data_IF_196941730467
#
_entry.id   IF_196941730467
#
_cell.length_a   1.000
_cell.length_b   1.000
_cell.length_c   1.000
_cell.angle_alpha   90.00
_cell.angle_beta   90.00
_cell.angle_gamma   90.00
#
_symmetry.space_group_name_H-M   'P 1'
#
loop_
_entity.id
_entity.type
_entity.pdbx_description
1 polymer ?
#
# COMPACT_ATOMS: atom_id res chain seq x y z
N UNK A 1 -1.70 -5.49 22.24
CA UNK A 1 -1.07 -5.88 22.10
C UNK A 1 0.25 -6.07 21.68
N UNK A 2 1.19 -6.96 20.90
CA UNK A 2 2.58 -6.31 20.93
C UNK A 2 3.07 -6.45 19.22
N UNK A 3 3.32 -6.18 19.11
CA UNK A 3 3.75 -5.64 17.77
C UNK A 3 5.11 -5.52 17.16
N UNK A 4 5.56 -6.52 16.02
CA UNK A 4 6.72 -6.71 15.58
C UNK A 4 6.86 -6.21 14.25
N UNK A 5 7.17 -5.07 13.96
CA UNK A 5 7.44 -3.74 12.96
C UNK A 5 8.29 -4.54 11.78
N UNK A 6 8.21 -5.20 10.76
CA UNK A 6 9.27 -5.88 10.18
C UNK A 6 9.83 -4.32 9.02
N UNK A 7 10.44 -3.93 8.88
CA UNK A 7 10.82 -2.78 8.07
C UNK A 7 11.44 -1.11 8.68
N UNK A 8 12.12 -0.81 9.04
CA UNK A 8 12.07 0.63 8.95
C UNK A 8 12.60 1.56 7.91
N UNK A 9 12.05 1.46 6.67
CA UNK A 9 12.13 2.36 5.71
C UNK A 9 10.72 3.95 5.85
N UNK A 10 10.47 4.37 4.93
CA UNK A 10 9.46 5.51 4.81
C UNK A 10 8.30 4.98 5.29
N UNK A 11 7.71 3.71 4.72
CA UNK A 11 6.68 3.82 5.85
C UNK A 11 6.41 3.04 6.90
N UNK A 12 7.70 2.07 7.43
CA UNK A 12 7.17 1.66 8.30
C UNK A 12 8.08 2.45 9.50
N UNK A 13 8.75 3.72 9.24
CA UNK A 13 8.88 4.46 10.32
C UNK A 13 7.74 5.71 10.61
N UNK A 14 6.86 5.59 9.01
CA UNK A 14 5.90 6.60 9.42
C UNK A 14 4.84 6.23 10.07
N UNK A 15 4.69 4.80 10.50
CA UNK A 15 3.87 3.93 10.99
C UNK A 15 4.19 3.79 12.37
N UNK A 16 5.44 3.90 12.63
CA UNK A 16 5.53 3.96 14.24
C UNK A 16 5.43 5.48 14.45
N UNK A 17 6.36 6.65 13.75
CA UNK A 17 5.51 7.85 14.57
C UNK A 17 4.03 7.91 14.75
N UNK A 18 3.24 7.54 13.64
CA UNK A 18 1.67 7.51 13.97
C UNK A 18 1.58 6.52 14.95
N UNK A 19 1.47 5.57 15.34
CA UNK A 19 1.35 4.98 16.36
C UNK A 19 1.97 5.53 17.68
N UNK A 20 3.10 6.26 17.83
CA UNK A 20 3.70 6.87 19.20
C UNK A 20 2.73 7.77 19.39
N UNK A 21 1.67 8.17 19.09
CA UNK A 21 0.33 9.26 19.46
C UNK A 21 -0.69 8.08 20.06
N UNK A 22 -0.69 7.05 19.99
CA UNK A 22 -1.51 5.60 20.35
C UNK A 22 -1.63 5.09 21.45
N UNK A 23 -2.11 4.33 22.15
CA UNK A 23 -2.47 3.18 23.34
C UNK A 23 -3.08 2.30 23.14
N UNK A 24 -3.39 1.53 22.28
CA UNK A 24 -4.03 0.55 21.89
C UNK A 24 -3.06 -0.93 22.00
N UNK A 25 -1.55 -0.29 21.50
CA UNK A 25 -0.96 -1.44 22.34
C UNK A 25 0.13 -1.36 23.64
N UNK A 26 1.11 -2.52 23.88
CA UNK A 26 1.42 -2.42 24.88
C UNK A 26 3.36 -2.18 24.76
N UNK A 27 3.90 -2.54 23.37
CA UNK A 27 4.82 -2.22 23.03
C UNK A 27 5.01 -2.74 21.48
N UNK A 28 5.92 -1.84 20.85
CA UNK A 28 6.39 -2.06 19.18
C UNK A 28 7.73 -1.98 19.23
N UNK A 29 7.65 -3.71 18.53
CA UNK A 29 9.75 -3.54 18.40
C UNK A 29 9.44 -3.14 16.72
N UNK A 30 10.42 -2.52 17.05
CA UNK A 30 10.94 -1.76 15.38
C UNK A 30 12.45 -2.66 15.25
N UNK A 31 11.94 -3.02 13.90
CA UNK A 31 13.42 -3.96 12.91
C UNK A 31 13.27 -3.83 11.71
N UNK A 32 14.79 -3.58 11.77
CA UNK A 32 15.45 -3.73 10.28
C UNK A 32 16.45 -4.52 10.03
N UNK A 33 17.05 -4.55 8.86
CA UNK A 33 18.10 -5.82 8.41
C UNK A 33 19.41 -4.63 8.69
N UNK A 34 19.14 -3.17 8.41
CA UNK A 34 20.14 -2.19 9.05
C UNK A 34 19.76 -1.40 10.33
N UNK A 35 20.13 -2.11 11.44
CA UNK A 35 19.56 -1.71 12.75
C UNK A 35 19.67 -0.80 12.94
N UNK A 36 20.48 0.34 12.70
CA UNK A 36 20.70 1.74 12.43
C UNK A 36 19.59 2.92 12.45
N UNK A 37 18.55 1.81 11.17
CA UNK A 37 17.65 2.65 10.95
C UNK A 37 15.84 2.15 11.88
N UNK A 38 16.09 1.11 12.46
CA UNK A 38 15.27 0.92 13.96
C UNK A 38 15.37 1.55 14.39
N UNK A 39 16.64 2.09 15.01
CA UNK A 39 17.56 3.00 16.30
C UNK A 39 17.33 4.50 15.73
N UNK A 40 17.24 5.00 14.76
CA UNK A 40 16.89 6.37 13.96
C UNK A 40 14.97 6.74 14.26
N UNK A 41 14.36 5.94 13.83
CA UNK A 41 12.81 5.99 14.38
C UNK A 41 12.52 6.25 15.55
N UNK A 42 13.02 5.63 16.39
CA UNK A 42 12.72 5.31 17.81
C UNK A 42 13.66 6.92 18.60
N UNK A 43 14.63 7.17 18.12
CA UNK A 43 15.31 8.69 18.60
C UNK A 43 14.55 9.47 18.24
N UNK A 44 13.98 9.68 17.01
CA UNK A 44 12.90 10.88 16.29
C UNK A 44 11.66 10.51 17.23
N UNK A 45 10.74 9.77 17.50
CA UNK A 45 10.40 9.27 18.30
C UNK A 45 10.24 10.35 20.00
N UNK A 46 11.38 9.53 20.55
CA UNK A 46 11.91 10.17 21.44
C UNK A 46 11.84 11.50 21.74
N UNK A 47 12.94 12.69 20.82
CA UNK A 47 12.61 13.62 20.09
C UNK A 47 11.27 14.84 20.06
N UNK A 48 10.39 13.96 19.60
CA UNK A 48 9.13 14.69 19.41
C UNK A 48 7.90 14.46 20.35
N UNK A 49 7.92 13.32 21.52
CA UNK A 49 7.12 12.61 21.95
C UNK A 49 7.71 12.38 23.88
N UNK A 50 9.07 12.50 23.84
CA UNK A 50 9.57 12.33 25.08
C UNK A 50 10.04 11.17 25.49
N UNK A 51 10.71 10.61 26.39
CA UNK A 51 11.23 9.61 26.86
C UNK A 51 10.27 8.20 26.94
N UNK A 52 9.25 9.08 27.84
CA UNK A 52 8.37 7.91 28.21
C UNK A 52 7.30 7.26 26.99
N UNK A 53 7.13 8.28 25.81
CA UNK A 53 6.47 7.30 25.12
C UNK A 53 7.79 6.42 24.00
N UNK A 54 9.08 6.77 23.98
CA UNK A 54 9.84 6.07 23.48
C UNK A 54 10.26 4.79 24.25
N UNK A 55 10.05 4.06 25.45
CA UNK A 55 10.54 3.45 26.10
C UNK A 55 9.28 2.20 25.65
N UNK A 56 8.60 2.68 24.94
CA UNK A 56 7.23 1.57 24.43
C UNK A 56 8.01 1.19 23.15
N UNK A 57 8.72 1.15 22.93
CA UNK A 57 9.32 0.91 21.70
C UNK A 57 10.91 0.39 21.82
N UNK A 58 11.48 -0.66 20.74
CA UNK A 58 13.02 -1.25 20.89
C UNK A 58 13.23 -1.59 19.49
N UNK A 59 14.28 -1.43 19.48
CA UNK A 59 15.26 -1.69 18.23
C UNK A 59 15.70 -2.98 18.10
N UNK A 60 15.29 -3.77 16.75
CA UNK A 60 16.16 -4.78 16.73
C UNK A 60 16.57 -5.05 15.40
N UNK A 61 17.31 -6.27 14.86
CA UNK A 61 17.64 -6.49 13.94
C UNK A 61 17.37 -7.73 13.21
N UNK A 62 16.68 -7.54 12.24
CA UNK A 62 15.95 -9.23 11.43
C UNK A 62 16.51 -8.96 9.75
N UNK A 63 16.79 -10.30 9.36
CA UNK A 63 16.49 -10.41 8.20
C UNK A 63 15.33 -10.97 7.45
N UNK A 64 15.13 -10.31 6.93
CA UNK A 64 13.23 -10.17 6.59
C UNK A 64 13.42 -11.66 5.15
N UNK A 65 14.35 -12.04 4.94
CA UNK A 65 14.53 -12.86 3.98
C UNK A 65 14.68 -14.49 4.55
N UNK A 66 14.76 -14.32 5.26
CA UNK A 66 14.67 -15.80 6.21
C UNK A 66 13.59 -16.15 7.21
N UNK A 67 12.37 -17.03 7.15
CA UNK A 67 11.36 -17.11 8.12
C UNK A 67 11.92 -18.01 9.27
N UNK A 68 12.84 -18.58 9.54
CA UNK A 68 13.34 -18.95 10.98
C UNK A 68 13.48 -17.39 11.80
N UNK A 69 14.37 -16.41 10.88
CA UNK A 69 15.19 -15.60 12.00
C UNK A 69 14.00 -14.46 12.32
N UNK A 70 12.23 -14.48 10.93
CA UNK A 70 11.28 -13.83 11.38
C UNK A 70 10.11 -14.54 12.68
N UNK A 71 10.84 -15.55 12.63
CA UNK A 71 10.26 -16.72 13.79
C UNK A 71 10.55 -16.34 14.98
N UNK A 72 11.68 -16.67 15.20
CA UNK A 72 12.93 -15.97 16.47
C UNK A 72 12.28 -14.92 16.69
N UNK A 73 12.47 -13.65 15.73
CA UNK A 73 12.77 -12.70 16.41
C UNK A 73 11.57 -12.09 17.46
N UNK A 74 10.19 -12.66 16.24
CA UNK A 74 8.50 -12.67 16.66
C UNK A 74 8.71 -13.34 18.27
N UNK A 75 8.85 -14.22 18.50
CA UNK A 75 9.10 -15.32 19.63
C UNK A 75 9.95 -14.47 20.78
N UNK A 76 11.01 -14.16 20.57
CA UNK A 76 11.82 -13.56 21.71
C UNK A 76 11.56 -12.07 21.70
N UNK A 77 10.40 -11.16 21.20
CA UNK A 77 9.78 -10.58 21.91
C UNK A 77 8.65 -10.31 22.14
N UNK A 78 8.09 -11.77 22.30
CA UNK A 78 6.55 -12.19 22.57
C UNK A 78 5.84 -10.99 21.31
N UNK A 79 5.93 -10.81 20.51
CA UNK A 79 4.94 -10.19 19.37
C UNK A 79 3.42 -10.79 18.98
N UNK A 80 2.37 -10.45 19.34
CA UNK A 80 1.25 -11.26 19.12
C UNK A 80 0.90 -10.56 17.87
N UNK A 81 1.31 -9.96 17.03
CA UNK A 81 1.19 -9.17 15.29
C UNK A 81 2.57 -8.84 14.90
N UNK A 82 2.38 -9.63 13.86
CA UNK A 82 3.82 -8.99 12.96
C UNK A 82 3.00 -8.21 11.36
N UNK A 83 3.80 -6.95 11.55
CA UNK A 83 3.19 -5.69 10.32
C UNK A 83 4.40 -6.12 9.89
N UNK A 84 4.15 -6.26 8.54
CA UNK A 84 5.07 -6.31 7.09
C UNK A 84 5.44 -4.57 6.34
N UNK A 85 6.15 -4.10 6.83
CA UNK A 85 6.46 -2.74 6.17
C UNK A 85 8.15 -2.99 4.86
N UNK A 86 8.15 -4.12 4.69
CA UNK A 86 8.98 -3.88 3.34
C UNK A 86 8.64 -4.38 2.34
N UNK A 87 9.29 -4.76 1.43
CA UNK A 87 9.51 -5.15 -0.32
C UNK A 87 8.24 -6.32 -0.70
N UNK A 88 7.47 -6.30 -1.02
CA UNK A 88 6.95 -7.39 -1.67
C UNK A 88 7.51 -8.77 -1.68
N UNK A 89 8.62 -8.74 -1.98
CA UNK A 89 9.84 -9.31 -2.50
C UNK A 89 10.18 -10.43 -1.09
N UNK A 90 9.90 -9.81 0.22
CA UNK A 90 9.90 -10.71 1.48
C UNK A 90 8.77 -11.43 2.11
N UNK A 91 7.36 -10.83 1.47
CA UNK A 91 6.11 -11.50 1.92
C UNK A 91 6.32 -13.03 2.30
N UNK A 92 6.42 -13.51 1.39
CA UNK A 92 6.66 -15.14 1.94
C UNK A 92 7.58 -15.43 3.05
N UNK A 93 8.59 -15.00 2.81
CA UNK A 93 9.08 -15.34 4.72
C UNK A 93 8.81 -14.87 5.74
N UNK A 94 8.14 -13.34 5.41
CA UNK A 94 7.65 -12.86 6.72
C UNK A 94 6.01 -13.67 7.07
N UNK A 95 5.30 -13.72 6.11
CA UNK A 95 4.02 -14.46 6.37
C UNK A 95 4.61 -15.86 7.00
N UNK A 96 5.29 -16.68 6.21
CA UNK A 96 5.36 -17.90 6.96
C UNK A 96 6.14 -17.70 8.46
N UNK A 97 6.64 -17.30 8.32
CA UNK A 97 7.58 -16.82 10.03
C UNK A 97 6.64 -15.89 10.57
N UNK A 98 5.45 -15.43 10.44
CA UNK A 98 4.66 -14.82 11.91
C UNK A 98 4.15 -16.32 11.97
N UNK A 99 3.41 -17.57 10.72
CA UNK A 99 2.09 -18.40 11.34
C UNK A 99 3.15 -19.38 11.94
N UNK A 100 4.48 -19.07 11.88
CA UNK A 100 5.16 -20.71 12.76
C UNK A 100 5.44 -19.97 13.92
N UNK A 101 5.65 -18.24 14.08
CA UNK A 101 5.61 -17.71 15.62
C UNK A 101 4.41 -17.64 16.63
N UNK A 102 2.99 -17.68 15.53
CA UNK A 102 2.14 -18.20 16.43
C UNK A 102 1.42 -16.48 16.68
N UNK A 103 1.67 -15.77 15.62
CA UNK A 103 1.41 -14.11 15.37
C UNK A 103 0.67 -13.90 14.45
N UNK A 104 -0.33 -13.27 14.56
CA UNK A 104 -1.09 -12.67 13.66
C UNK A 104 -0.22 -12.03 12.48
N UNK A 105 -0.61 -11.55 11.34
CA UNK A 105 0.19 -11.03 10.23
C UNK A 105 -1.01 -9.92 9.75
N UNK A 106 0.00 -8.99 9.21
CA UNK A 106 -0.51 -7.42 8.51
C UNK A 106 0.36 -7.15 7.15
N UNK A 107 0.22 -6.94 6.43
CA UNK A 107 1.18 -6.15 5.21
C UNK A 107 -0.14 -5.04 4.63
N UNK A 108 0.56 -4.46 3.83
CA UNK A 108 0.41 -3.67 2.40
C UNK A 108 0.56 -3.82 1.45
N UNK A 109 1.13 -4.86 0.93
CA UNK A 109 1.47 -4.84 -0.27
C UNK A 109 1.19 -7.06 -0.50
N UNK A 110 0.75 -7.21 -1.40
CA UNK A 110 0.54 -8.93 -1.54
C UNK A 110 2.01 -9.55 -2.20
N UNK A 111 1.95 -10.94 -2.21
CA UNK A 111 2.99 -11.51 -2.93
C UNK A 111 2.96 -11.35 -4.20
N UNK A 112 4.29 -10.62 -5.06
CA UNK A 112 4.28 -10.93 -6.10
C UNK A 112 3.62 -11.73 -7.64
N UNK A 113 3.05 -11.33 -8.61
CA UNK A 113 2.79 -11.69 -9.60
C UNK A 113 4.06 -12.01 -11.03
N UNK A 114 3.30 -13.10 -11.28
CA UNK A 114 3.71 -13.71 -12.55
C UNK A 114 3.16 -13.74 -13.82
N UNK A 115 3.17 -12.71 -15.07
CA UNK A 115 2.62 -13.03 -15.99
C UNK A 115 2.18 -14.18 -16.80
N UNK A 116 1.46 -13.69 -17.42
CA UNK A 116 0.71 -15.78 -18.08
C UNK A 116 1.77 -16.29 -19.35
N UNK A 117 2.81 -17.30 -19.59
CA UNK A 117 3.59 -17.54 -20.15
C UNK A 117 3.61 -17.40 -21.64
N UNK A 118 2.89 -17.87 -22.28
CA UNK A 118 2.29 -17.39 -23.83
C UNK A 118 1.14 -16.34 -23.94
N UNK A 119 0.25 -16.12 -22.87
CA UNK A 119 -0.98 -14.76 -23.29
C UNK A 119 -0.99 -13.92 -22.37
N UNK A 120 0.30 -13.09 -21.99
CA UNK A 120 0.13 -12.10 -20.73
C UNK A 120 -0.77 -10.89 -20.66
N UNK A 121 -1.39 -11.05 -21.88
CA UNK A 121 -2.23 -9.25 -22.02
C UNK A 121 -3.40 -9.67 -22.21
N UNK A 122 -4.06 -11.20 -22.01
CA UNK A 122 -5.33 -11.42 -22.41
C UNK A 122 -5.86 -12.91 -21.00
N UNK A 123 -4.73 -13.24 -20.08
CA UNK A 123 -4.96 -14.45 -19.48
C UNK A 123 -4.18 -13.62 -17.88
N UNK A 124 -4.27 -14.26 -16.74
CA UNK A 124 -3.78 -14.09 -15.71
C UNK A 124 -2.63 -15.45 -15.40
N UNK A 125 -1.68 -15.23 -14.60
CA UNK A 125 -0.53 -16.39 -14.47
C UNK A 125 -0.59 -16.09 -12.82
N UNK A 126 0.44 -16.16 -12.26
CA UNK A 126 0.31 -16.29 -10.75
C UNK A 126 -0.28 -14.83 -10.45
N UNK A 127 -1.37 -14.06 -9.77
CA UNK A 127 -1.91 -13.26 -9.72
C UNK A 127 -1.14 -12.82 -7.93
N UNK A 128 -1.36 -11.49 -7.53
CA UNK A 128 -0.73 -11.32 -6.70
C UNK A 128 -1.25 -11.60 -5.34
N UNK A 129 -1.10 -12.05 -4.76
CA UNK A 129 -1.97 -12.87 -3.49
C UNK A 129 -2.19 -13.93 -3.35
N UNK A 130 -1.44 -14.84 -4.63
CA UNK A 130 -2.47 -15.91 -4.87
C UNK A 130 -1.45 -17.31 -3.95
N UNK A 131 -0.33 -17.15 -3.54
CA UNK A 131 0.61 -17.70 -2.80
C UNK A 131 0.50 -17.68 -1.24
N UNK A 132 -0.41 -16.68 -0.55
CA UNK A 132 -0.75 -16.08 0.46
C UNK A 132 -2.22 -16.98 0.38
N UNK A 133 -3.42 -16.68 -0.02
CA UNK A 133 -4.59 -17.06 -0.41
C UNK A 133 -4.50 -18.79 -0.65
N UNK A 134 -2.96 -19.40 -1.32
CA UNK A 134 -3.19 -21.17 -1.17
C UNK A 134 -3.47 -21.16 0.47
N UNK A 135 -2.22 -20.56 1.68
CA UNK A 135 -1.72 -20.72 2.63
C UNK A 135 -3.15 -20.89 3.84
N UNK A 136 -4.52 -20.45 2.92
CA UNK A 136 -5.68 -19.71 3.76
C UNK A 136 -5.63 -21.07 5.18
N UNK A 137 -5.88 -22.27 4.61
CA UNK A 137 -6.22 -22.92 5.84
C UNK A 137 -5.19 -23.51 6.46
N UNK A 138 -3.90 -22.98 6.69
CA UNK A 138 -3.13 -23.08 7.71
C UNK A 138 -3.14 -22.26 8.90
N UNK A 139 -3.34 -20.95 8.14
CA UNK A 139 -3.84 -19.89 8.92
C UNK A 139 -5.57 -19.93 9.82
N UNK A 140 -6.35 -20.58 9.12
CA UNK A 140 -7.40 -20.55 9.87
C UNK A 140 -7.40 -22.11 10.52
N UNK A 141 -6.36 -23.25 9.96
CA UNK A 141 -6.60 -23.98 11.24
C UNK A 141 -5.46 -23.43 12.84
N UNK A 142 -4.48 -22.87 12.64
CA UNK A 142 -4.18 -22.31 13.59
C UNK A 142 -5.09 -21.01 14.77
N UNK A 143 -6.00 -20.01 13.89
CA UNK A 143 -6.63 -19.79 14.43
C UNK A 143 -6.02 -18.51 14.40
N UNK A 144 -5.08 -17.88 14.17
CA UNK A 144 -4.75 -16.96 13.79
C UNK A 144 -4.93 -15.99 12.43
N UNK A 145 -5.28 -14.67 12.44
CA UNK A 145 -5.56 -14.06 11.26
C UNK A 145 -3.88 -13.37 10.85
N UNK A 146 -4.32 -13.58 9.18
CA UNK A 146 -3.53 -12.37 8.52
C UNK A 146 -4.22 -11.73 7.61
N UNK A 147 -3.96 -10.39 7.88
CA UNK A 147 -4.96 -9.34 7.60
C UNK A 147 -3.91 -8.82 6.07
N UNK A 148 -4.44 -8.78 4.65
CA UNK A 148 -3.54 -8.48 3.40
C UNK A 148 -3.64 -7.44 3.13
N UNK A 149 -3.15 -6.66 2.17
CA UNK A 149 -3.11 -4.97 1.49
C UNK A 149 -3.84 -4.48 2.42
N UNK A 150 -3.12 -4.04 3.71
CA UNK A 150 -3.74 -3.22 4.17
C UNK A 150 -2.82 -1.77 4.53
N UNK A 151 -3.01 -1.05 3.31
CA UNK A 151 -2.22 0.11 2.46
C UNK A 151 -3.51 0.95 2.27
N UNK A 152 -3.11 2.09 1.17
CA UNK A 152 -4.06 3.00 0.69
C UNK A 152 -5.03 2.07 -0.27
N UNK A 153 -4.07 1.73 -1.49
CA UNK A 153 -4.76 0.51 -2.69
C UNK A 153 -3.56 -0.04 -2.59
N UNK A 154 -3.39 -1.40 -2.24
CA UNK A 154 -5.05 -1.60 -1.71
C UNK A 154 -4.72 -1.48 0.26
N UNK A 155 -5.98 -1.32 0.60
CA UNK A 155 -6.74 -0.79 1.91
C UNK A 155 -7.81 -0.13 2.03
N UNK A 156 -7.26 0.94 2.31
CA UNK A 156 -8.06 2.11 1.92
C UNK A 156 -9.39 2.04 0.82
N UNK A 157 -9.01 1.85 -0.57
CA UNK A 157 -9.47 1.92 -1.27
C UNK A 157 -10.82 0.96 -1.25
N UNK A 158 -10.13 -0.74 -1.00
CA UNK A 158 -11.08 -1.59 -0.07
C UNK A 158 -12.66 -1.30 1.20
N UNK A 159 -11.80 -0.81 1.52
CA UNK A 159 -12.65 -0.04 3.18
C UNK A 159 -13.69 0.95 2.30
N UNK A 160 -13.67 1.51 1.29
CA UNK A 160 -14.75 2.23 0.81
C UNK A 160 -15.18 1.78 -0.33
N UNK A 161 -15.06 0.40 -1.34
CA UNK A 161 -15.31 -0.24 -1.70
C UNK A 161 -16.84 -1.18 -0.68
N UNK A 162 -16.23 -1.55 0.63
CA UNK A 162 -17.22 -2.03 1.31
C UNK A 162 -18.16 -0.95 1.96
N UNK A 163 -17.68 0.16 2.11
CA UNK A 163 -18.80 0.63 2.62
C UNK A 163 -19.81 1.17 1.45
N UNK A 164 -19.46 1.29 0.48
CA UNK A 164 -20.19 1.57 -0.69
C UNK A 164 -21.23 0.30 -0.73
N UNK A 165 -20.36 -0.71 -0.98
CA UNK A 165 -21.51 -1.82 -1.07
C UNK A 165 -22.56 -1.88 0.35
N UNK A 166 -22.27 -1.85 1.41
CA UNK A 166 -22.71 -1.95 2.32
C UNK A 166 -23.99 -0.35 2.77
N UNK A 167 -23.62 0.58 2.04
CA UNK A 167 -24.61 1.75 2.29
C UNK A 167 -24.93 2.28 1.46
N UNK A 168 -24.50 2.23 0.50
CA UNK A 168 -24.41 3.72 -0.66
C UNK A 168 -25.31 2.50 -1.84
N UNK A 169 -25.36 1.13 -2.22
CA UNK A 169 -25.84 0.81 -3.85
C UNK A 169 -26.46 -0.23 -3.24
N UNK A 170 -27.20 -0.95 -3.98
CA UNK A 170 -28.07 -1.94 -4.24
C UNK A 170 -27.74 -3.35 -5.40
N UNK A 171 -26.97 -2.30 -5.98
CA UNK A 171 -26.15 -3.14 -7.06
C UNK A 171 -24.96 -2.16 -7.60
N UNK A 172 -23.94 -3.02 -7.56
CA UNK A 172 -22.85 -2.07 -8.23
C UNK A 172 -22.52 -2.61 -9.08
N UNK A 173 -22.21 -1.79 -10.43
CA UNK A 173 -21.89 -2.03 -12.30
C UNK A 173 -20.64 -1.71 -11.75
N UNK A 174 -19.76 -1.04 -11.06
CA UNK A 174 -17.69 -0.94 -11.16
C UNK A 174 -17.62 -0.48 -9.93
N UNK A 175 -16.28 -0.85 -9.49
CA UNK A 175 -15.61 -0.48 -8.23
C UNK A 175 -14.22 -0.46 -8.97
N UNK A 176 -14.01 1.13 -9.41
CA UNK A 176 -13.12 1.66 -10.09
C UNK A 176 -11.89 2.31 -9.39
N UNK A 177 -11.10 1.96 -8.52
CA UNK A 177 -9.72 2.76 -7.52
C UNK A 177 -9.11 3.59 -8.56
N UNK A 178 -9.17 4.83 -8.26
CA UNK A 178 -8.17 5.91 -8.58
C UNK A 178 -7.26 6.72 -7.60
N UNK A 179 -6.13 6.65 -7.93
CA UNK A 179 -4.83 6.97 -7.30
C UNK A 179 -4.29 8.43 -7.85
N UNK A 180 -4.10 9.24 -7.22
CA UNK A 180 -3.82 10.41 -8.60
C UNK A 180 -2.98 12.00 -7.48
N UNK A 181 -2.30 12.40 -8.07
CA UNK A 181 -1.52 13.45 -7.36
C UNK A 181 -1.27 14.66 -7.87
N UNK A 182 -0.71 15.67 -7.46
CA UNK A 182 -0.39 17.02 -7.99
C UNK A 182 1.14 17.15 -7.43
N UNK A 183 1.87 16.28 -7.08
CA UNK A 183 2.90 16.25 -5.83
C UNK A 183 4.29 16.82 -7.12
N UNK A 184 4.88 17.78 -6.48
CA UNK A 184 5.91 18.46 -7.15
C UNK A 184 7.33 18.06 -6.22
N UNK A 185 8.44 17.90 -6.95
CA UNK A 185 9.48 17.60 -6.69
C UNK A 185 10.55 19.03 -6.47
N UNK A 186 11.00 19.74 -6.18
CA UNK A 186 12.09 20.83 -6.60
C UNK A 186 13.52 20.30 -6.33
N UNK A 187 14.80 20.67 -6.75
CA UNK A 187 16.18 21.20 -6.36
C UNK A 187 16.61 21.89 -5.74
N UNK A 188 18.02 22.00 -5.02
CA UNK A 188 18.23 22.83 -4.14
C UNK A 188 18.15 24.29 -4.74
N UNK A 189 18.02 24.42 -6.51
CA UNK A 189 17.92 25.70 -7.30
C UNK A 189 16.79 25.70 -7.63
N UNK A 190 15.41 25.20 -7.07
CA UNK A 190 14.11 25.25 -7.53
C UNK A 190 13.67 24.86 -8.78
N UNK A 191 14.27 24.00 -9.22
CA UNK A 191 13.63 23.52 -10.46
C UNK A 191 12.66 22.26 -10.15
N UNK A 192 11.99 22.13 -10.62
CA UNK A 192 11.03 20.82 -10.85
C UNK A 192 12.52 19.42 -11.67
N UNK A 193 12.28 18.66 -10.67
CA UNK A 193 12.87 17.21 -10.86
C UNK A 193 11.57 15.83 -11.29
N UNK A 194 12.18 14.54 -11.93
CA UNK A 194 11.78 13.87 -11.82
C UNK A 194 12.24 12.64 -10.58
N UNK A 195 11.09 12.88 -10.09
CA UNK A 195 11.43 11.89 -8.42
C UNK A 195 10.48 11.29 -8.40
N UNK A 196 10.44 9.94 -8.11
CA UNK A 196 9.37 8.87 -8.20
C UNK A 196 8.87 9.13 -6.01
N UNK A 197 7.78 9.60 -5.76
CA UNK A 197 7.45 9.07 -4.44
C UNK A 197 7.52 8.23 -4.07
N UNK A 198 7.84 6.61 -4.44
CA UNK A 198 7.74 5.56 -3.86
C UNK A 198 8.95 5.35 -4.81
N UNK A 199 9.55 3.39 -4.10
CA UNK A 199 10.27 3.00 -4.40
C UNK A 199 10.34 3.02 -6.25
N UNK A 200 11.29 3.46 -6.87
CA UNK A 200 10.58 3.18 -8.41
C UNK A 200 11.11 1.84 -8.73
N UNK A 201 12.32 0.74 -7.97
CA UNK A 201 12.27 -0.13 -8.30
C UNK A 201 10.75 -0.82 -8.47
N UNK A 202 9.37 -0.73 -7.25
CA UNK A 202 8.41 -1.66 -7.28
C UNK A 202 7.97 -0.40 -8.38
N UNK A 203 7.71 0.39 -8.63
CA UNK A 203 6.74 1.36 -9.72
C UNK A 203 7.10 0.90 -10.87
N UNK A 204 8.34 0.54 -11.37
CA UNK A 204 8.45 -0.19 -12.68
C UNK A 204 7.64 -1.57 -12.53
N UNK A 205 7.95 -2.36 -11.79
CA UNK A 205 7.59 -3.98 -11.67
C UNK A 205 5.70 -3.43 -12.36
N UNK A 206 5.16 -3.09 -11.30
CA UNK A 206 4.15 -2.82 -11.20
C UNK A 206 3.49 -2.18 -12.58
N UNK A 207 3.58 -0.52 -12.54
CA UNK A 207 3.43 0.02 -13.73
C UNK A 207 3.81 -0.68 -15.29
N UNK A 208 4.94 -1.52 -15.15
CA UNK A 208 4.96 -3.12 -16.47
C UNK A 208 4.66 -4.01 -16.85
N UNK A 209 4.29 -4.66 -15.38
CA UNK A 209 3.19 -5.96 -15.78
C UNK A 209 1.84 -5.63 -16.04
N UNK A 210 1.68 -6.51 -16.74
CA UNK A 210 -0.02 -6.29 -17.46
C UNK A 210 -0.98 -6.43 -16.52
N UNK A 211 -1.65 -5.32 -16.00
CA UNK A 211 -2.71 -4.78 -15.77
C UNK A 211 -3.95 -5.68 -15.42
N UNK A 212 -4.53 -6.11 -14.30
CA UNK A 212 -5.59 -7.01 -13.85
C UNK A 212 -6.92 -6.46 -13.79
N UNK A 213 -8.15 -7.33 -14.96
CA UNK A 213 -9.25 -6.51 -14.50
C UNK A 213 -10.14 -7.53 -14.38
N UNK A 214 -11.24 -7.38 -13.14
CA UNK A 214 -12.27 -7.89 -13.13
C UNK A 214 -13.67 -7.83 -14.00
N UNK A 215 -13.79 -8.82 -14.41
CA UNK A 215 -15.39 -8.57 -14.76
C UNK A 215 -16.18 -10.27 -14.10
N UNK A 216 -17.52 -9.62 -13.89
CA UNK A 216 -17.92 -10.87 -13.17
C UNK A 216 -18.44 -12.19 -14.36
N UNK A 217 -18.75 -11.79 -15.06
CA UNK A 217 -19.35 -13.20 -16.25
C UNK A 217 -17.91 -13.84 -17.04
N UNK A 218 -16.90 -12.99 -16.91
CA UNK A 218 -15.67 -13.29 -17.33
C UNK A 218 -14.44 -14.07 -16.06
N UNK A 219 -14.82 -13.50 -15.05
CA UNK A 219 -13.11 -13.58 -14.12
C UNK A 219 -12.08 -12.14 -14.04
N UNK A 220 -11.14 -12.76 -13.63
CA UNK A 220 -9.81 -12.19 -13.76
C UNK A 220 -9.22 -12.37 -15.16
N UNK A 221 -8.61 -11.31 -16.17
CA UNK A 221 -8.17 -10.99 -16.88
C UNK A 221 -7.17 -10.07 -17.25
N UNK A 222 -5.58 -10.48 -18.12
CA UNK A 222 -5.00 -8.96 -18.01
C UNK A 222 -5.38 -8.36 -19.48
N UNK A 223 -4.73 -7.32 -19.39
CA UNK A 223 -4.42 -6.48 -20.24
C UNK A 223 -2.98 -5.73 -20.59
N UNK A 224 -2.71 -5.30 -21.93
CA UNK A 224 -1.34 -4.40 -22.24
C UNK A 224 -1.43 -3.67 -21.13
N UNK A 225 0.03 -2.99 -20.87
CA UNK A 225 0.37 -1.97 -19.70
C UNK A 225 -0.16 -0.47 -20.24
N UNK A 226 -0.75 0.81 -19.46
CA UNK A 226 -1.10 1.89 -19.87
C UNK A 226 -2.53 1.65 -20.61
N UNK A 227 -3.63 0.17 -20.55
CA UNK A 227 -4.01 0.11 -21.66
C UNK A 227 -5.64 1.55 -21.00
N UNK A 228 -6.54 1.49 -21.77
CA UNK A 228 -7.87 2.57 -21.46
C UNK A 228 -7.42 3.59 -20.91
N UNK A 229 -7.06 4.68 -21.16
CA UNK A 229 -6.69 6.04 -21.41
C UNK A 229 -7.77 6.76 -20.74
N UNK A 230 -7.72 7.65 -19.55
CA UNK A 230 -8.85 8.54 -18.98
C UNK A 230 -8.23 9.67 -18.20
N UNK A 231 -9.00 10.95 -18.69
CA UNK A 231 -9.16 11.93 -18.05
C UNK A 231 -9.70 11.99 -16.78
N UNK A 232 -9.81 11.78 -15.30
CA UNK A 232 -9.97 11.81 -14.03
C UNK A 232 -10.23 13.18 -13.45
N UNK A 233 -11.12 13.60 -13.13
CA UNK A 233 -10.57 15.02 -11.78
C UNK A 233 -11.16 15.15 -10.67
N UNK A 234 -9.74 14.75 -10.12
CA UNK A 234 -9.76 14.71 -8.55
C UNK A 234 -9.80 15.88 -7.63
N UNK A 235 -10.27 15.48 -7.00
CA UNK A 235 -10.90 16.52 -5.96
C UNK A 235 -9.88 17.60 -5.23
N UNK A 236 -10.21 18.45 -3.96
CA UNK A 236 -9.43 19.09 -2.79
C UNK A 236 -8.01 20.18 -4.03
N UNK A 237 -8.71 20.58 -4.49
CA UNK A 237 -7.40 21.42 -5.90
C UNK A 237 -6.58 20.48 -6.27
N UNK A 238 -6.70 19.08 -6.85
CA UNK A 238 -5.76 18.25 -7.73
C UNK A 238 -5.92 18.54 -9.13
N UNK A 239 -6.93 18.36 -9.22
CA UNK A 239 -7.99 18.54 -11.10
C UNK A 239 -7.45 17.14 -11.78
N UNK A 240 -7.77 17.64 -12.81
CA UNK A 240 -7.72 16.86 -13.71
C UNK A 240 -6.19 16.02 -14.22
N UNK A 241 -6.21 14.93 -13.97
CA UNK A 241 -5.46 13.93 -14.01
C UNK A 241 -5.21 12.53 -15.18
N UNK A 242 -4.31 12.51 -15.94
CA UNK A 242 -4.84 11.35 -16.72
C UNK A 242 -3.99 9.90 -16.47
N UNK A 243 -5.01 8.94 -16.39
CA UNK A 243 -5.22 7.82 -15.34
C UNK A 243 -5.07 6.40 -16.00
N UNK A 244 -4.26 5.54 -16.01
CA UNK A 244 -4.21 4.18 -16.90
C UNK A 244 -4.16 3.00 -16.21
N UNK A 245 -4.32 1.76 -16.94
CA UNK A 245 -4.40 0.84 -16.24
C UNK A 245 -3.45 0.13 -15.71
N UNK A 246 -3.02 -0.13 -14.48
CA UNK A 246 -1.94 -0.67 -13.57
C UNK A 246 -2.02 -1.78 -13.17
N UNK A 247 -1.43 -3.22 -12.64
CA UNK A 247 -1.35 -4.10 -11.92
C UNK A 247 -2.05 -3.53 -10.21
N UNK A 248 -2.76 -4.31 -9.49
CA UNK A 248 -2.84 -4.00 -8.09
C UNK A 248 -3.89 -4.92 -7.92
N UNK A 249 -3.90 -5.09 -6.49
CA UNK A 249 -4.36 -6.07 -5.79
C UNK A 249 -6.00 -5.97 -5.49
N UNK A 250 -6.05 -4.65 -5.25
CA UNK A 250 -7.52 -4.46 -4.80
C UNK A 250 -8.54 -5.34 -6.09
N UNK A 251 -7.86 -5.26 -7.31
CA UNK A 251 -8.96 -5.98 -8.43
C UNK A 251 -9.01 -7.60 -7.76
N UNK A 252 -7.84 -7.87 -7.09
CA UNK A 252 -8.19 -9.25 -6.65
C UNK A 252 -8.94 -9.48 -5.30
N UNK A 253 -8.48 -8.38 -4.82
CA UNK A 253 -9.55 -8.49 -3.55
C UNK A 253 -11.08 -7.94 -3.47
N UNK A 254 -11.43 -7.13 -4.07
CA UNK A 254 -12.94 -6.55 -3.79
C UNK A 254 -14.02 -7.47 -4.80
N UNK A 255 -13.71 -8.53 -5.64
CA UNK A 255 -14.52 -9.17 -5.76
C UNK A 255 -14.47 -10.62 -5.14
N UNK A 256 -13.61 -10.70 -4.10
CA UNK A 256 -13.23 -11.93 -3.50
C UNK A 256 -14.61 -11.91 -2.04
N UNK A 257 -15.13 -10.87 -2.11
CA UNK A 257 -15.81 -10.31 -0.71
C UNK A 257 -17.35 -9.45 -1.37
N UNK A 258 -17.31 -8.93 -2.13
CA UNK A 258 -18.00 -7.17 -2.89
C UNK A 258 -18.61 -8.10 -3.83
N UNK A 259 -20.08 -7.92 -4.39
CA UNK A 259 -20.43 -8.31 -5.91
C UNK A 259 -20.57 -7.25 -6.37
N UNK A 260 -19.51 -7.09 -7.41
CA UNK A 260 -19.61 -6.19 -8.31
C UNK A 260 -19.33 -6.59 -9.70
N UNK A 261 -19.81 -6.27 -10.84
CA UNK A 261 -19.93 -6.28 -12.30
C UNK A 261 -18.26 -6.03 -13.43
N UNK A 262 -17.81 -5.01 -12.36
CA UNK A 262 -16.24 -4.79 -12.83
C UNK A 262 -15.65 -4.32 -11.78
N UNK A 263 -14.53 -4.49 -11.31
CA UNK A 263 -13.38 -4.11 -10.97
C UNK A 263 -12.24 -3.28 -11.89
N UNK A 264 -11.48 -2.37 -11.20
CA UNK A 264 -10.60 -1.66 -12.22
C UNK A 264 -9.85 -0.77 -11.24
N UNK A 265 -8.53 -0.83 -11.45
CA UNK A 265 -7.46 0.24 -10.89
C UNK A 265 -6.72 0.99 -12.18
N UNK A 266 -6.82 2.02 -11.88
CA UNK A 266 -5.89 3.38 -12.79
C UNK A 266 -5.07 4.22 -12.04
N UNK A 267 -3.94 4.54 -12.48
CA UNK A 267 -3.05 5.31 -12.02
C UNK A 267 -2.75 6.37 -12.76
N UNK A 268 -2.97 8.07 -11.86
CA UNK A 268 -2.65 9.11 -12.16
C UNK A 268 -1.29 9.11 -12.31
N UNK A 269 -0.55 8.35 -13.25
CA UNK A 269 1.28 8.63 -13.59
C UNK A 269 1.80 10.09 -14.12
N UNK A 270 0.24 10.44 -15.24
CA UNK A 270 0.56 11.47 -16.13
C UNK A 270 1.44 11.51 -17.43
N UNK A 271 1.88 11.88 -18.40
CA UNK A 271 2.32 11.82 -19.58
C UNK A 271 3.84 11.86 -19.35
N UNK A 272 4.46 12.57 -18.72
CA UNK A 272 6.01 12.31 -18.27
C UNK A 272 6.56 10.76 -17.68
N UNK A 273 5.91 10.72 -16.62
CA UNK A 273 5.88 9.64 -15.83
C UNK A 273 6.24 8.38 -17.08
N UNK A 274 4.43 8.06 -17.44
CA UNK A 274 4.27 6.97 -18.76
C UNK A 274 5.36 6.81 -19.32
N UNK A 275 5.58 7.82 -19.82
CA UNK A 275 7.42 8.24 -21.09
C UNK A 275 8.70 7.80 -20.69
N UNK A 276 8.81 8.22 -19.40
CA UNK A 276 9.87 7.42 -18.05
C UNK A 276 9.94 6.11 -18.83
N UNK A 277 8.70 5.56 -18.01
CA UNK A 277 8.51 4.41 -17.99
C UNK A 277 8.66 3.12 -19.38
N UNK A 278 8.07 3.49 -20.41
CA UNK A 278 7.83 3.17 -21.56
C UNK A 278 10.06 3.38 -22.07
N UNK A 279 9.95 4.43 -21.72
CA UNK A 279 11.94 4.42 -22.02
C UNK A 279 12.50 3.51 -21.44
N UNK A 280 12.48 3.55 -20.27
CA UNK A 280 13.08 2.16 -19.28
C UNK A 280 13.09 0.78 -20.25
N UNK A 281 12.00 0.93 -20.37
CA UNK A 281 10.84 -0.81 -20.83
C UNK A 281 11.95 -0.80 -22.49
N UNK A 282 11.86 0.23 -23.34
CA UNK A 282 11.96 0.22 -24.52
C UNK A 282 14.05 -0.22 -24.84
N UNK A 283 14.79 0.30 -23.52
CA UNK A 283 16.21 0.38 -23.47
C UNK A 283 16.60 -1.22 -22.28
N UNK A 284 15.65 -1.78 -22.23
CA UNK A 284 15.54 -2.96 -21.35
C UNK A 284 16.75 -2.54 -19.61
N UNK A 285 15.98 -1.66 -19.27
CA UNK A 285 16.66 -0.79 -18.08
C UNK A 285 15.54 -1.17 -16.81
N UNK A 286 14.76 -1.76 -17.46
CA UNK A 286 13.55 -2.18 -16.56
C UNK A 286 13.89 -3.84 -15.64
N UNK A 287 15.22 -4.34 -16.31
CA UNK A 287 15.29 -5.85 -16.05
C UNK A 287 15.95 -5.91 -15.18
N UNK A 288 15.51 -7.07 -14.28
CA UNK A 288 16.18 -7.78 -13.33
C UNK A 288 17.39 -9.00 -13.17
N UNK A 289 17.73 -9.05 -13.92
CA UNK A 289 18.72 -9.49 -15.29
C UNK A 289 19.86 -9.00 -14.96
N UNK A 290 21.23 -9.42 -14.18
CA UNK A 290 22.30 -8.82 -14.26
C UNK A 290 22.75 -9.08 -15.23
N UNK A 291 23.55 -8.08 -16.23
CA UNK A 291 24.45 -7.67 -17.11
C UNK A 291 25.67 -7.62 -17.23
N UNK A 292 26.71 -7.33 -17.73
CA UNK A 292 27.92 -7.10 -18.06
C UNK A 292 28.26 -5.99 -17.86
N UNK A 293 29.01 -5.24 -16.82
CA UNK A 293 29.41 -3.50 -17.43
C UNK A 293 31.08 -3.65 -17.14
N UNK A 294 31.39 -2.69 -17.38
CA UNK A 294 32.66 -2.60 -17.33
C UNK A 294 32.51 -1.41 -16.25
N UNK A 295 33.67 -1.69 -15.13
CA UNK A 295 33.88 -0.65 -14.17
C UNK A 295 35.51 -0.53 -13.91
N UNK A 296 35.64 0.47 -13.29
CA UNK A 296 37.53 0.56 -12.81
C UNK A 296 37.99 -0.57 -12.13
N UNK A 297 37.08 -1.42 -11.64
CA UNK A 297 37.86 -2.25 -11.15
C UNK A 297 37.92 -3.97 -11.65
N UNK A 298 36.80 -3.82 -12.48
CA UNK A 298 37.03 -4.58 -14.09
C UNK A 298 35.27 -5.35 -14.10
N UNK A 299 35.05 -6.24 -14.73
CA UNK A 299 33.55 -6.39 -14.96
C UNK A 299 32.83 -6.94 -14.16
N UNK A 300 31.78 -6.19 -13.71
CA UNK A 300 31.08 -6.40 -12.83
C UNK A 300 29.39 -7.06 -13.28
N UNK A 301 28.84 -7.78 -12.70
CA UNK A 301 27.57 -8.52 -13.30
C UNK A 301 26.50 -7.40 -12.13
N UNK A 302 25.60 -6.34 -12.84
CA UNK A 302 24.83 -5.52 -12.45
C UNK A 302 23.26 -5.80 -13.14
N UNK A 303 22.21 -5.61 -12.30
CA UNK A 303 21.09 -5.54 -12.59
C UNK A 303 20.86 -4.17 -13.28
N UNK A 304 19.77 -4.01 -14.35
CA UNK A 304 19.87 -2.66 -15.43
C UNK A 304 18.85 -1.74 -14.07
N UNK A 305 18.11 -2.12 -13.73
CA UNK A 305 17.06 -2.07 -12.81
C UNK A 305 17.14 -0.84 -11.37
N UNK A 306 18.69 -1.70 -11.22
CA UNK A 306 19.18 -1.65 -9.75
C UNK A 306 19.82 -0.40 -10.25
N UNK A 307 20.31 -0.07 -11.05
CA UNK A 307 21.27 1.56 -11.47
C UNK A 307 20.05 2.47 -11.91
N UNK A 308 19.11 1.98 -11.91
CA UNK A 308 18.26 3.36 -12.40
C UNK A 308 17.55 3.71 -10.85
N UNK A 309 17.05 2.63 -9.85
CA UNK A 309 16.71 2.37 -8.53
C UNK A 309 17.77 3.52 -7.78
N UNK A 310 19.23 3.38 -8.08
CA UNK A 310 20.51 4.05 -7.45
C UNK A 310 20.90 5.89 -8.14
N UNK A 311 20.20 5.58 -9.55
CA UNK A 311 20.73 6.93 -9.93
C UNK A 311 19.46 7.76 -9.66
N UNK A 312 18.55 7.45 -8.88
CA UNK A 312 16.79 9.07 -8.74
C UNK A 312 17.44 8.93 -7.31
N UNK A 313 16.80 10.19 -6.56
CA UNK A 313 16.33 10.11 -5.35
C UNK A 313 15.19 9.73 -4.41
N UNK A 314 16.61 9.41 -3.21
CA UNK A 314 15.39 8.17 -2.22
C UNK A 314 14.17 8.61 -1.82
N UNK A 315 13.06 7.79 -2.25
CA UNK A 315 11.99 8.77 -1.85
C UNK A 315 11.75 8.99 -0.38
N UNK A 316 12.43 8.26 0.88
CA UNK A 316 11.81 8.59 2.49
C UNK A 316 12.68 9.90 2.14
N UNK A 317 14.03 10.74 1.52
CA UNK A 317 14.26 11.57 1.52
C UNK A 317 13.77 13.49 0.86
N UNK A 318 12.99 13.17 -0.05
CA UNK A 318 12.20 14.50 -0.42
C UNK A 318 11.33 14.68 -0.12
N UNK A 319 10.74 14.90 0.74
CA UNK A 319 9.31 15.12 1.37
C UNK A 319 9.67 16.72 2.14
N UNK A 320 10.83 17.09 2.53
CA UNK A 320 10.97 18.58 2.27
C UNK A 320 11.30 19.43 0.67
N UNK A 321 11.54 18.64 -0.11
CA UNK A 321 11.48 19.39 -1.03
C UNK A 321 10.22 19.04 -2.15
N UNK A 322 9.46 18.41 -1.35
CA UNK A 322 7.66 17.59 -1.96
C UNK A 322 7.09 18.71 -2.04
N UNK A 323 5.82 19.55 -2.33
CA UNK A 323 4.93 19.93 -2.37
C UNK A 323 3.55 19.70 -3.32
N UNK A 324 2.38 19.37 -2.60
CA UNK A 324 1.27 19.08 -2.87
C UNK A 324 0.48 18.22 -2.15
N UNK A 325 -0.53 17.44 -3.12
CA UNK A 325 -1.51 16.90 -2.15
C UNK A 325 -1.46 14.64 -3.23
N UNK A 326 -1.89 14.15 -2.54
CA UNK A 326 -1.92 12.64 -3.26
C UNK A 326 -3.32 12.86 -2.72
N UNK A 327 -4.11 11.89 -3.60
CA UNK A 327 -5.24 11.30 -3.82
C UNK A 327 -5.66 10.27 -4.16
N UNK A 328 -6.29 9.28 -3.21
CA UNK A 328 -6.47 8.05 -3.69
C UNK A 328 -8.18 7.62 -3.31
N UNK A 329 -8.90 6.83 -3.90
CA UNK A 329 -10.08 6.24 -3.80
C UNK A 329 -10.83 5.57 -4.89
N UNK A 330 -12.26 5.01 -4.29
CA UNK A 330 -13.13 4.22 -5.08
C UNK A 330 -14.28 5.14 -5.95
N UNK A 331 -13.74 4.78 -6.84
CA UNK A 331 -15.03 5.42 -8.18
C UNK A 331 -16.30 4.44 -7.96
N UNK A 332 -17.19 4.47 -7.97
CA UNK A 332 -18.77 3.75 -8.06
C UNK A 332 -19.50 3.92 -8.66
N UNK A 333 -20.27 3.09 -9.48
CA UNK A 333 -21.38 2.99 -10.42
C UNK A 333 -22.19 1.96 -10.22
N UNK A 334 -23.53 2.63 -10.08
CA UNK A 334 -24.44 1.18 -10.03
C UNK A 334 -25.75 1.64 -10.04
N UNK A 335 -26.69 0.76 -9.34
CA UNK A 335 -28.07 1.13 -8.74
C UNK A 335 -27.96 1.95 -7.22
N UNK A 336 -27.97 2.70 -6.82
CA UNK A 336 -28.28 3.40 -5.75
C UNK A 336 -29.72 2.68 -4.48
N UNK A 337 -29.53 2.23 -3.46
CA UNK A 337 -30.32 1.81 -2.45
C UNK A 337 -31.74 2.42 -2.76
N UNK A 338 -32.11 3.75 -3.45
CA UNK A 338 -33.16 3.90 -3.93
C UNK A 338 -34.02 3.78 -5.14
N UNK A 339 -32.98 3.09 -5.72
CA UNK A 339 -33.32 2.32 -7.00
C UNK A 339 -32.91 3.21 -8.07
N UNK A 340 -32.11 4.26 -8.06
CA UNK A 340 -32.29 5.25 -9.08
C UNK A 340 -30.69 5.38 -9.83
N UNK A 341 -30.59 5.69 -10.38
CA UNK A 341 -28.82 5.49 -11.31
C UNK A 341 -27.98 6.23 -10.13
N UNK A 342 -26.62 5.66 -9.48
CA UNK A 342 -25.84 6.23 -8.78
C UNK A 342 -24.10 6.40 -8.97
N UNK A 343 -23.66 7.31 -9.74
CA UNK A 343 -21.83 7.60 -9.45
C UNK A 343 -21.81 8.56 -7.91
N UNK A 344 -20.41 7.96 -7.75
CA UNK A 344 -19.61 8.66 -6.78
C UNK A 344 -18.54 8.13 -6.67
N UNK A 345 -17.51 9.10 -5.54
CA UNK A 345 -15.94 8.81 -5.56
C UNK A 345 -16.37 9.15 -4.13
N UNK A 346 -15.76 8.19 -3.77
CA UNK A 346 -14.93 8.00 -2.03
C UNK A 346 -13.80 8.27 -1.51
N UNK A 347 -13.45 9.11 -1.11
CA UNK A 347 -11.58 9.42 -1.34
C UNK A 347 -10.97 9.56 0.18
N UNK A 348 -9.62 9.63 0.38
CA UNK A 348 -8.64 10.19 1.24
C UNK A 348 -7.74 11.01 0.05
N UNK A 349 -7.33 12.37 0.93
CA UNK A 349 -6.58 13.48 0.51
C UNK A 349 -5.19 13.22 1.43
N UNK A 350 -4.10 13.29 1.26
CA UNK A 350 -2.87 13.58 2.24
C UNK A 350 -2.16 14.85 1.52
N UNK A 351 -1.59 15.90 2.83
CA UNK A 351 -1.32 17.17 2.10
C UNK A 351 0.17 16.72 2.45
N UNK A 352 1.34 17.06 1.53
CA UNK A 352 2.82 16.95 1.99
C UNK A 352 3.40 17.92 3.50
N UNK A 353 2.78 19.16 3.06
CA UNK A 353 3.19 19.94 3.81
C UNK A 353 2.64 19.82 5.12
N UNK A 354 1.44 19.64 5.20
CA UNK A 354 0.57 18.81 6.80
C UNK A 354 1.61 17.70 7.44
N UNK A 355 1.66 16.26 6.93
CA UNK A 355 2.21 15.24 6.98
C UNK A 355 3.58 15.45 7.38
N UNK A 356 4.80 16.41 6.57
CA UNK A 356 5.67 16.63 7.25
C UNK A 356 5.94 16.99 8.63
N UNK A 357 5.37 18.52 8.55
CA UNK A 357 5.01 19.17 9.98
C UNK A 357 4.50 18.46 11.51
N UNK A 358 3.74 17.35 10.77
CA UNK A 358 2.75 16.74 12.22
C UNK A 358 3.75 15.21 12.61
N UNK A 359 4.41 14.79 11.14
CA UNK A 359 5.19 13.24 11.15
C UNK A 359 6.63 13.24 10.76
N UNK A 360 6.93 14.72 10.20
CA UNK A 360 8.50 14.18 9.45
C UNK A 360 7.64 13.09 8.57
N UNK A 361 7.41 12.95 7.71
CA UNK A 361 7.07 11.75 6.98
C UNK A 361 6.27 12.51 5.42
N UNK A 362 6.85 12.23 4.19
CA UNK A 362 5.85 12.68 3.17
C UNK A 362 4.78 12.50 2.84
N UNK A 363 3.92 12.75 2.39
CA UNK A 363 2.40 12.48 2.18
C UNK A 363 1.76 10.95 2.06
N UNK A 364 2.51 10.41 0.56
CA UNK A 364 2.21 8.66 0.41
C UNK A 364 2.95 8.06 1.01
N UNK A 365 4.09 8.14 1.62
CA UNK A 365 4.28 6.77 2.82
C UNK A 365 3.23 6.94 4.35
N UNK A 366 3.04 8.48 4.51
CA UNK A 366 2.37 8.82 5.93
C UNK A 366 0.56 7.69 5.49
N UNK A 367 0.32 8.33 4.31
CA UNK A 367 -0.95 7.69 3.67
C UNK A 367 -1.34 6.14 4.18
N UNK A 368 -0.15 5.45 3.16
CA UNK A 368 0.08 4.42 3.35
C UNK A 368 0.06 3.52 4.80
N UNK A 369 1.37 4.47 5.78
CA UNK A 369 1.33 3.66 7.34
C UNK A 369 -0.12 4.00 8.36
N UNK A 370 -0.75 5.13 7.36
CA UNK A 370 -1.92 5.14 8.34
C UNK A 370 -3.43 4.05 8.68
N UNK A 371 -3.40 3.65 7.41
CA UNK A 371 -4.02 2.41 7.24
C UNK A 371 -4.01 1.34 7.97
N UNK A 372 -2.73 0.63 8.29
CA UNK A 372 -2.43 -0.93 8.99
C UNK A 372 -2.16 0.26 10.75
N UNK A 373 -2.18 0.95 11.27
CA UNK A 373 -2.36 1.59 12.24
C UNK A 373 -3.97 1.66 12.44
N UNK A 374 -4.54 2.46 11.97
CA UNK A 374 -5.97 1.97 12.15
C UNK A 374 -6.55 0.17 12.41
N UNK A 375 -6.83 0.01 11.64
CA UNK A 375 -6.98 -1.68 11.48
C UNK A 375 -6.33 -2.26 12.67
N UNK A 376 -4.96 -2.18 13.17
CA UNK A 376 -4.36 -2.75 14.55
C UNK A 376 -5.37 -2.04 15.73
N UNK A 377 -6.14 -0.75 15.39
CA UNK A 377 -6.69 -0.72 16.98
C UNK A 377 -8.14 -1.15 16.64
N UNK A 378 -8.49 -1.30 15.51
CA UNK A 378 -9.68 -2.03 15.71
C UNK A 378 -9.69 -3.30 16.08
N UNK A 379 -8.25 -4.37 15.48
CA UNK A 379 -8.45 -5.43 16.23
C UNK A 379 -7.74 -5.50 17.43
N UNK A 380 -7.16 -4.70 17.92
CA UNK A 380 -6.96 -4.41 19.62
C UNK A 380 -8.05 -3.99 20.49
N UNK A 381 -8.92 -3.47 19.70
CA UNK A 381 -10.21 -3.42 20.77
C UNK A 381 -11.25 -4.80 20.47
N UNK A 382 -11.28 -5.24 19.61
CA UNK A 382 -12.23 -6.72 18.88
C UNK A 382 -13.02 -5.79 18.63
N UNK A 383 -13.10 -4.61 17.56
CA UNK A 383 -14.10 -4.17 16.83
C UNK A 383 -14.26 -5.39 15.43
N UNK A 384 -12.30 -4.91 14.76
CA UNK A 384 -12.84 -5.78 13.66
C UNK A 384 -12.05 -7.45 14.50
N UNK A 385 -12.20 -8.08 14.27
CA UNK A 385 -11.78 -10.33 14.71
C UNK A 385 -12.08 -10.48 13.03
N UNK A 386 -11.16 -11.77 12.71
CA UNK A 386 -10.78 -12.90 12.20
C UNK A 386 -10.18 -13.82 12.02
N UNK A 387 -10.23 -14.59 10.96
CA UNK A 387 -9.60 -16.37 11.35
C UNK A 387 -9.15 -16.11 9.88
N UNK A 388 -7.80 -17.02 9.51
CA UNK A 388 -7.39 -17.11 8.20
C UNK A 388 -6.91 -15.91 7.35
N UNK A 389 -6.57 -15.61 6.07
CA UNK A 389 -6.12 -14.81 5.40
C UNK A 389 -7.21 -14.10 4.24
N UNK A 390 -7.66 -12.98 4.98
CA UNK A 390 -8.21 -11.69 4.81
C UNK A 390 -7.96 -10.54 4.34
N UNK A 391 -9.06 -9.94 3.39
CA UNK A 391 -8.72 -8.14 2.92
C UNK A 391 -9.65 -7.37 3.55
N UNK A 392 -8.91 -5.95 3.51
CA UNK A 392 -10.32 -5.01 4.07
C UNK A 392 -11.17 -5.10 4.41
N UNK A 393 -11.76 -5.79 2.87
CA UNK A 393 -13.42 -5.80 2.27
C UNK A 393 -14.18 -6.83 3.09
N UNK A 394 -13.31 -7.45 4.10
CA UNK A 394 -14.08 -8.88 4.95
C UNK A 394 -14.95 -8.08 6.27
N UNK A 395 -14.24 -7.05 6.74
CA UNK A 395 -14.57 -6.28 7.81
C UNK A 395 -15.40 -5.15 7.48
N UNK A 396 -16.02 -4.89 8.81
CA UNK A 396 -17.15 -3.80 8.95
C UNK A 396 -16.55 -2.65 8.70
N UNK A 397 -16.23 -1.40 6.98
CA UNK A 397 -16.02 -0.82 7.33
C UNK A 397 -16.17 0.68 7.97
N UNK A 398 -17.55 1.17 8.50
CA UNK A 398 -17.94 1.88 9.46
C UNK A 398 -17.34 2.49 10.52
N UNK A 399 -17.07 0.91 11.33
CA UNK A 399 -16.43 1.66 12.27
C UNK A 399 -14.56 2.26 11.78
N UNK A 400 -14.12 1.72 10.76
CA UNK A 400 -12.98 2.16 10.13
C UNK A 400 -12.51 3.50 9.73
N UNK A 401 -14.04 3.97 8.65
CA UNK A 401 -14.34 5.29 8.55
C UNK A 401 -14.73 6.47 9.77
N UNK A 402 -15.14 5.87 10.70
CA UNK A 402 -15.43 6.10 12.25
C UNK A 402 -14.10 6.93 12.81
N UNK A 403 -13.45 5.70 13.05
CA UNK A 403 -11.98 5.97 13.93
C UNK A 403 -11.26 7.13 13.14
N UNK A 404 -11.11 6.81 11.71
CA UNK A 404 -10.14 7.34 10.71
C UNK A 404 -10.19 9.26 11.10
N UNK A 405 -11.56 9.12 10.84
CA UNK A 405 -12.48 10.71 10.67
C UNK A 405 -12.47 11.25 12.54
N UNK A 406 -12.87 10.79 13.46
CA UNK A 406 -12.86 11.08 14.81
C UNK A 406 -11.58 11.90 15.49
N UNK A 407 -11.46 13.16 16.00
CA UNK A 407 -10.73 14.07 16.13
C UNK A 407 -9.81 13.16 17.58
N UNK A 408 -8.33 13.83 17.21
CA UNK A 408 -7.68 13.56 17.84
C UNK A 408 -7.94 13.92 19.34
N UNK A 409 -7.69 12.97 20.60
CA UNK A 409 -6.86 11.62 20.82
C UNK A 409 -8.14 10.64 20.30
N UNK A 410 -9.29 10.54 20.21
CA UNK A 410 -10.46 9.64 19.85
C UNK A 410 -10.47 8.74 18.66
N UNK A 411 -9.65 9.53 17.42
CA UNK A 411 -9.42 8.85 16.31
C UNK A 411 -7.76 9.48 16.06
N UNK A 412 -7.86 9.14 14.35
CA UNK A 412 -6.64 10.10 13.61
C UNK A 412 -7.04 11.52 13.31
N UNK A 413 -7.98 12.06 13.09
CA UNK A 413 -8.76 13.18 13.04
C UNK A 413 -8.29 13.39 11.27
N UNK A 414 -8.36 11.91 10.45
CA UNK A 414 -7.90 12.05 9.05
C UNK A 414 -10.14 12.30 8.47
N UNK A 415 -10.14 13.38 7.48
CA UNK A 415 -11.38 13.39 7.21
C UNK A 415 -11.03 12.34 5.87
N UNK A 416 -12.47 11.53 5.16
CA UNK A 416 -12.13 11.43 3.91
C UNK A 416 -13.81 12.01 3.10
N UNK A 417 -13.97 11.92 2.26
CA UNK A 417 -14.67 12.55 1.52
C UNK A 417 -15.76 11.23 0.42
N UNK A 418 -16.79 12.00 0.01
CA UNK A 418 -18.14 11.43 -0.44
C UNK A 418 -18.16 12.61 -1.35
N UNK A 419 -17.74 12.28 -2.90
CA UNK A 419 -18.26 13.26 -3.84
C UNK A 419 -19.50 12.23 -4.60
N UNK A 420 -20.61 12.51 -4.78
CA UNK A 420 -21.82 12.25 -5.73
C UNK A 420 -21.18 13.72 -7.67
N UNK A 421 -21.03 12.05 -8.12
CA UNK A 421 -20.85 12.51 -9.88
C UNK A 421 -22.14 12.66 -10.32
N UNK A 422 -22.24 13.08 -11.34
CA UNK A 422 -23.73 12.94 -12.74
C UNK A 422 -23.09 11.54 -13.21
N UNK A 423 -23.81 10.79 -13.04
CA UNK A 423 -23.92 9.75 -14.08
C UNK A 423 -23.99 9.56 -15.27
N UNK A 424 -22.52 9.03 -16.15
CA UNK A 424 -22.83 9.62 -17.72
C UNK A 424 -24.50 8.51 -18.12
N UNK A 425 -24.46 9.64 -19.30
CA UNK A 425 -26.04 10.13 -19.56
C UNK A 425 -26.41 8.94 -20.76
#
# INVERSE_FOLDING_TARGET
>A
MRILLVGAGGVGDAFAKIVARRSFYEHVVVSDYDLSRAERTIEAIKARHGAETADRFTAAQIDASDPEVVARVAREHGASHVMNAVEPKFVQSIFAGALAAGADYLDMAMSLSEPHPTDPHSKTGIKLGDDQFEQAPDWETSGSLALVGMGVEPGLSDVFARYAADHLFSEIDELGTRDGANLVVRDEAGNEIFAPSFSIWTTIEECLNPPVIFEKDRGWFTTPPFSEPEVFDFPEGIGPVECVNVEHEEVLLMPRWLDAKRVTFKYGLGEEFIGVLKTLHLLGLDSVDPVKVRTADGPAMVAPRDVVAASLPDPATIGPRMTGKTCAGVWVTGTGTDGAPREVYLYHVSDNEWTMAEYDAQCVVWQTALNPAIALELLATGVWTGTGVLGPEAFDAKPYLDLMAAPEPAGYGQPWGLEERTPAA
#
